data_IF_699838843648
#
_entry.id   IF_699838843648
#
_cell.length_a   1.000
_cell.length_b   1.000
_cell.length_c   1.000
_cell.angle_alpha   90.00
_cell.angle_beta   90.00
_cell.angle_gamma   90.00
#
_symmetry.space_group_name_H-M   'P 1'
#
loop_
_entity.id
_entity.type
_entity.pdbx_description
1 polymer ?
#
# COMPACT_ATOMS: atom_id res chain seq x y z
N UNK A 1 -33.16 12.04 22.28
CA UNK A 1 -31.96 11.93 23.67
C UNK A 1 -31.62 10.41 24.26
N UNK A 2 -30.05 11.30 24.61
CA UNK A 2 -29.64 9.76 25.23
C UNK A 2 -29.99 8.38 25.92
N UNK A 3 -31.83 8.70 26.44
CA UNK A 3 -32.72 7.90 27.59
C UNK A 3 -33.59 6.93 26.03
N UNK A 4 -33.36 6.94 24.35
CA UNK A 4 -34.34 6.51 23.77
C UNK A 4 -34.05 5.53 23.65
N UNK A 5 -34.65 4.13 23.27
CA UNK A 5 -34.21 3.04 23.15
C UNK A 5 -33.21 2.60 22.41
N UNK A 6 -33.29 3.20 20.96
CA UNK A 6 -32.31 3.13 20.32
C UNK A 6 -30.92 3.25 20.52
N UNK A 7 -30.75 4.04 21.52
CA UNK A 7 -29.80 4.88 21.84
C UNK A 7 -29.08 4.22 23.28
N UNK A 8 -29.32 3.80 23.90
CA UNK A 8 -29.36 2.48 24.85
C UNK A 8 -28.91 1.36 24.43
N UNK A 9 -29.24 1.06 22.80
CA UNK A 9 -28.87 -0.38 21.98
C UNK A 9 -27.30 -0.10 21.15
N UNK A 10 -27.64 1.21 20.72
CA UNK A 10 -26.11 2.10 20.42
C UNK A 10 -25.37 2.21 21.19
N UNK A 11 -25.34 2.21 22.45
CA UNK A 11 -24.32 2.48 23.64
C UNK A 11 -23.82 0.87 24.07
N UNK A 12 -24.66 0.17 24.06
CA UNK A 12 -24.03 -1.43 24.61
C UNK A 12 -23.26 -1.96 22.81
N UNK A 13 -23.83 -1.66 22.07
CA UNK A 13 -23.20 -2.17 20.92
C UNK A 13 -21.58 -1.19 20.93
N UNK A 14 -21.58 0.12 20.86
CA UNK A 14 -19.83 0.90 21.17
C UNK A 14 -19.27 0.23 22.45
N UNK A 15 -19.51 -0.18 23.59
CA UNK A 15 -18.94 -0.74 24.31
C UNK A 15 -18.15 -2.08 23.76
N UNK A 16 -19.17 -2.92 23.59
CA UNK A 16 -18.03 -3.91 23.36
C UNK A 16 -17.10 -4.10 21.91
N UNK A 17 -17.53 -3.63 20.89
CA UNK A 17 -16.91 -3.05 19.86
C UNK A 17 -15.74 -2.39 20.10
N UNK A 18 -15.45 -1.12 21.22
CA UNK A 18 -14.82 -0.70 21.18
C UNK A 18 -13.56 -1.79 22.03
N UNK A 19 -13.91 -2.47 23.23
CA UNK A 19 -12.67 -3.65 24.05
C UNK A 19 -12.60 -4.63 22.85
N UNK A 20 -12.92 -4.99 21.83
CA UNK A 20 -12.36 -5.55 20.30
C UNK A 20 -10.94 -4.95 19.77
N UNK A 21 -11.55 -3.19 19.06
CA UNK A 21 -10.33 -2.57 19.03
C UNK A 21 -9.67 -2.35 19.43
N UNK A 22 -9.73 -2.16 21.16
CA UNK A 22 -8.57 -1.93 21.99
C UNK A 22 -7.87 -2.99 22.15
N UNK A 23 -8.25 -3.81 22.06
CA UNK A 23 -7.47 -5.23 21.82
C UNK A 23 -6.57 -5.57 20.62
N UNK A 24 -7.38 -5.61 19.65
CA UNK A 24 -6.76 -5.08 18.54
C UNK A 24 -5.78 -4.41 17.91
N UNK A 25 -6.19 -3.04 18.71
CA UNK A 25 -5.41 -1.86 18.68
C UNK A 25 -4.05 -2.10 19.02
N UNK A 26 -4.10 -2.24 20.35
CA UNK A 26 -2.95 -2.50 21.18
C UNK A 26 -2.11 -3.83 20.43
N UNK A 27 -2.55 -4.96 20.21
CA UNK A 27 -1.79 -5.99 19.35
C UNK A 27 -1.16 -5.46 18.38
N UNK A 28 -1.19 -4.97 17.10
CA UNK A 28 -1.01 -4.16 16.26
C UNK A 28 0.26 -2.91 16.77
N UNK A 29 0.18 -2.42 18.22
CA UNK A 29 1.04 -1.38 18.76
C UNK A 29 2.35 -1.95 18.81
N UNK A 30 2.17 -3.51 19.56
CA UNK A 30 2.73 -4.40 20.41
C UNK A 30 3.88 -4.72 19.24
N UNK A 31 3.48 -5.04 18.22
CA UNK A 31 4.39 -5.58 17.02
C UNK A 31 5.62 -4.15 16.55
N UNK A 32 4.31 -3.49 16.25
CA UNK A 32 5.31 -2.06 15.60
C UNK A 32 6.53 -1.31 16.19
N UNK A 33 5.93 -1.95 18.40
CA UNK A 33 7.39 -1.44 18.92
C UNK A 33 8.05 -2.65 19.12
N UNK A 34 7.62 -3.98 18.61
CA UNK A 34 9.36 -4.82 18.73
C UNK A 34 9.79 -4.99 17.25
N UNK A 35 9.33 -4.01 16.04
CA UNK A 35 10.09 -3.67 15.29
C UNK A 35 11.26 -2.49 15.37
N UNK A 36 10.55 -1.53 16.52
CA UNK A 36 11.48 -0.47 16.94
C UNK A 36 13.02 -1.00 17.65
N UNK A 37 12.16 -1.54 18.83
CA UNK A 37 13.77 -1.95 19.81
C UNK A 37 14.68 -2.53 18.68
N UNK A 38 13.97 -3.91 17.89
CA UNK A 38 14.90 -4.23 17.23
C UNK A 38 15.58 -3.41 16.34
N UNK A 39 15.33 -2.34 15.91
CA UNK A 39 15.93 -1.38 15.26
C UNK A 39 16.97 -0.54 16.23
N UNK A 40 16.66 -0.48 16.96
CA UNK A 40 17.36 0.58 18.41
C UNK A 40 18.49 -0.50 18.51
N UNK A 41 18.27 -1.83 19.16
CA UNK A 41 19.10 -3.00 18.94
C UNK A 41 20.73 -3.88 17.55
N UNK A 42 20.40 -2.52 16.74
CA UNK A 42 21.16 -2.63 15.41
C UNK A 42 21.04 -4.08 14.93
N UNK A 43 20.39 -5.06 15.47
CA UNK A 43 20.27 -6.32 14.92
C UNK A 43 19.27 -6.15 13.34
N UNK A 44 20.09 -6.59 12.41
CA UNK A 44 19.35 -6.57 10.77
C UNK A 44 18.52 -7.81 10.67
N UNK A 45 18.81 -9.35 11.18
CA UNK A 45 18.10 -10.03 10.90
C UNK A 45 16.83 -10.20 11.49
N UNK A 46 16.56 -9.73 13.18
CA UNK A 46 15.65 -9.75 14.21
C UNK A 46 14.64 -8.42 13.82
N UNK A 47 15.17 -7.22 13.14
CA UNK A 47 14.49 -6.30 12.54
C UNK A 47 13.82 -6.78 11.29
N UNK A 48 14.18 -7.79 10.30
CA UNK A 48 13.52 -8.18 9.44
C UNK A 48 12.66 -9.29 9.76
N UNK A 49 12.83 -10.19 10.47
CA UNK A 49 11.86 -11.03 10.96
C UNK A 49 10.46 -10.64 11.83
N UNK A 50 11.08 -9.35 12.59
CA UNK A 50 9.69 -8.81 13.04
C UNK A 50 8.56 -7.98 12.55
N UNK A 51 9.77 -7.17 11.78
CA UNK A 51 8.93 -6.32 9.97
C UNK A 51 7.78 -7.19 9.45
N UNK A 52 8.35 -8.87 9.36
CA UNK A 52 7.29 -9.24 8.57
C UNK A 52 6.01 -9.53 9.02
N UNK A 53 5.88 -9.96 10.71
CA UNK A 53 5.35 -10.48 11.45
C UNK A 53 4.45 -9.42 11.52
N UNK A 54 4.79 -7.97 12.03
CA UNK A 54 4.40 -6.58 11.93
C UNK A 54 3.91 -6.23 10.45
N UNK A 55 3.97 -6.54 9.63
CA UNK A 55 2.93 -6.61 8.38
C UNK A 55 1.99 -7.28 8.25
N UNK A 56 1.71 -8.69 8.85
CA UNK A 56 0.94 -9.44 9.20
C UNK A 56 -0.40 -8.84 9.64
N UNK A 57 0.06 -8.17 11.13
CA UNK A 57 -0.80 -7.60 11.71
C UNK A 57 -1.15 -6.80 11.54
N UNK A 58 -0.48 -5.19 10.78
CA UNK A 58 -1.25 -4.75 10.22
C UNK A 58 -2.33 -4.58 9.09
N UNK A 59 -1.89 -5.38 8.26
CA UNK A 59 -3.09 -6.04 7.15
C UNK A 59 -4.07 -6.56 7.80
N UNK A 60 -4.09 -7.48 8.73
CA UNK A 60 -5.19 -7.68 9.43
C UNK A 60 -6.27 -6.79 9.98
N UNK A 61 -5.07 -5.86 10.69
CA UNK A 61 -5.80 -4.54 11.11
C UNK A 61 -6.61 -3.99 10.34
N UNK A 62 -6.37 -3.74 8.18
CA UNK A 62 -7.23 -3.10 7.37
C UNK A 62 -8.70 -4.04 7.27
N UNK A 63 -7.94 -5.26 7.25
CA UNK A 63 -9.12 -6.22 6.95
C UNK A 63 -10.45 -6.03 8.02
N UNK A 64 -10.04 -6.25 9.18
CA UNK A 64 -11.15 -5.65 10.21
C UNK A 64 -11.43 -3.89 10.80
N UNK A 65 -11.44 -3.70 9.22
CA UNK A 65 -11.62 -1.89 8.78
C UNK A 65 -11.21 -1.01 10.25
N UNK A 66 -10.41 -1.34 11.17
CA UNK A 66 -9.59 -0.81 12.34
C UNK A 66 -8.93 0.56 11.56
N UNK A 67 -8.40 0.41 10.51
CA UNK A 67 -7.49 1.24 10.21
C UNK A 67 -7.62 1.60 8.46
N UNK A 68 -7.74 2.43 7.81
CA UNK A 68 -7.71 2.52 6.66
C UNK A 68 -5.97 2.37 5.34
N UNK A 69 -6.62 1.55 4.33
CA UNK A 69 -5.29 0.83 3.33
C UNK A 69 -4.04 2.44 3.35
N UNK A 70 -4.05 3.10 3.17
CA UNK A 70 -3.41 4.38 3.38
C UNK A 70 -2.78 4.62 4.50
N UNK A 71 -2.96 4.71 5.58
CA UNK A 71 -2.65 4.42 6.76
C UNK A 71 -1.59 3.40 6.86
N UNK A 72 -1.99 2.05 7.09
CA UNK A 72 -1.41 0.98 6.83
C UNK A 72 -0.46 1.00 6.34
N UNK A 73 -0.43 1.36 4.58
CA UNK A 73 0.69 1.65 3.88
C UNK A 73 1.74 2.50 4.41
N UNK A 74 1.26 3.85 4.56
CA UNK A 74 2.46 4.68 5.47
C UNK A 74 3.18 3.91 6.66
N UNK A 75 2.54 3.28 7.52
CA UNK A 75 3.22 2.60 8.86
C UNK A 75 4.28 1.63 8.56
N UNK A 76 3.99 0.46 7.52
CA UNK A 76 5.15 0.09 6.45
C UNK A 76 6.02 0.32 6.06
N UNK A 77 5.88 1.27 5.11
CA UNK A 77 6.83 1.81 4.55
C UNK A 77 8.01 3.20 5.53
N UNK A 78 7.00 3.55 6.33
CA UNK A 78 8.11 3.65 7.73
C UNK A 78 9.08 3.14 7.99
N UNK A 79 8.65 1.98 8.17
CA UNK A 79 9.39 0.73 9.31
C UNK A 79 9.86 0.12 7.88
N UNK A 80 9.68 0.21 7.51
CA UNK A 80 10.73 -0.75 6.22
C UNK A 80 11.80 0.36 5.79
N UNK A 81 11.87 1.82 5.74
CA UNK A 81 12.43 2.81 5.51
C UNK A 81 13.83 2.91 7.16
N UNK A 82 13.63 2.43 7.85
CA UNK A 82 13.79 2.45 9.55
C UNK A 82 14.87 0.75 9.20
N UNK A 83 14.59 -0.21 9.03
CA UNK A 83 14.57 -1.02 8.94
C UNK A 83 15.87 -1.34 7.60
N UNK A 84 15.41 -0.90 6.40
CA UNK A 84 16.92 -0.26 5.49
C UNK A 84 17.82 0.80 6.03
N UNK A 85 17.44 1.69 6.91
CA UNK A 85 18.83 2.45 7.38
C UNK A 85 20.27 1.59 8.24
N UNK A 86 19.51 0.99 8.82
CA UNK A 86 20.62 0.18 9.41
C UNK A 86 21.55 -1.04 8.50
N UNK A 87 20.84 -1.39 7.60
CA UNK A 87 21.16 -2.62 6.24
C UNK A 87 22.28 -1.30 5.62
N UNK A 88 21.46 -0.16 5.06
CA UNK A 88 22.37 0.39 4.20
C UNK A 88 23.33 1.72 4.91
N UNK A 89 23.38 1.96 6.27
CA UNK A 89 24.68 2.73 6.81
C UNK A 89 25.66 2.30 6.61
N UNK A 90 26.12 0.96 6.55
CA UNK A 90 26.65 0.52 6.26
C UNK A 90 27.31 0.19 4.34
N UNK A 91 26.71 0.76 3.52
CA UNK A 91 26.62 0.18 2.14
C UNK A 91 26.49 1.63 1.78
N UNK A 92 27.08 2.63 1.60
CA UNK A 92 27.05 3.84 0.87
C UNK A 92 28.06 3.90 -0.13
N UNK A 93 28.38 3.22 -0.70
CA UNK A 93 29.54 3.04 -1.96
C UNK A 93 29.74 1.73 -2.81
N UNK A 94 28.88 1.71 -3.80
CA UNK A 94 28.99 1.17 -4.97
C UNK A 94 27.73 1.42 -5.80
N UNK A 95 27.94 2.06 -7.69
CA UNK A 95 27.22 2.49 -8.44
C UNK A 95 27.38 1.53 -9.24
N UNK A 96 25.51 0.82 -9.07
CA UNK A 96 25.41 -0.28 -10.65
C UNK A 96 24.92 0.63 -11.97
N UNK A 97 26.08 1.15 -12.59
CA UNK A 97 25.34 1.76 -14.08
C UNK A 97 26.28 0.32 -14.62
N UNK A 98 25.55 -0.51 -15.46
CA UNK A 98 25.80 -1.29 -16.45
C UNK A 98 24.48 -2.07 -16.95
N UNK A 99 24.13 -1.19 -18.57
CA UNK A 99 23.56 -1.59 -19.17
C UNK A 99 23.86 -2.72 -20.23
N UNK A 100 22.80 -3.42 -21.19
CA UNK A 100 23.35 -3.88 -22.57
C UNK A 100 23.72 -5.34 -22.07
N UNK A 101 22.98 -6.45 -22.07
CA UNK A 101 23.61 -7.41 -23.16
C UNK A 101 22.36 -7.73 -23.70
N UNK A 102 21.88 -7.40 -24.89
CA UNK A 102 21.33 -7.96 -26.26
C UNK A 102 21.96 -8.72 -27.10
N UNK A 103 21.72 -10.20 -26.89
CA UNK A 103 22.33 -10.95 -28.35
C UNK A 103 21.61 -12.71 -28.37
N UNK A 104 20.42 -13.03 -29.09
CA UNK A 104 20.15 -14.28 -29.62
C UNK A 104 20.64 -14.30 -31.35
N UNK A 105 21.09 -15.14 -31.96
CA UNK A 105 20.74 -16.35 -31.78
C UNK A 105 21.72 -17.43 -32.42
N UNK A 106 21.99 -18.49 -32.67
CA UNK A 106 21.54 -20.01 -33.23
C UNK A 106 21.58 -20.94 -32.28
N UNK A 107 20.96 -22.23 -34.05
CA UNK A 107 19.96 -22.97 -33.61
C UNK A 107 20.85 -24.66 -33.52
N UNK A 108 20.52 -25.70 -32.79
CA UNK A 108 20.73 -27.07 -33.39
C UNK A 108 19.49 -27.74 -32.68
N UNK A 109 18.93 -28.62 -33.22
CA UNK A 109 17.89 -29.94 -32.81
C UNK A 109 18.41 -31.01 -33.14
N UNK A 110 18.16 -32.00 -33.18
CA UNK A 110 16.66 -32.76 -32.69
C UNK A 110 16.40 -33.93 -31.84
N UNK A 111 15.60 -34.79 -32.08
CA UNK A 111 15.13 -35.69 -31.05
C UNK A 111 14.39 -35.51 -29.61
N UNK A 112 13.47 -36.81 -29.46
CA UNK A 112 12.36 -37.39 -29.66
C UNK A 112 11.42 -37.93 -29.37
N UNK A 113 10.29 -37.95 -29.61
CA UNK A 113 9.11 -38.23 -28.91
C UNK A 113 7.80 -38.21 -29.84
N UNK A 114 6.66 -39.06 -29.90
CA UNK A 114 5.78 -39.49 -30.61
C UNK A 114 4.03 -38.98 -30.29
N UNK A 115 3.77 -38.60 -31.52
CA UNK A 115 1.96 -38.40 -32.00
C UNK A 115 0.85 -38.45 -30.91
N UNK A 116 -0.10 -38.54 -31.58
CA UNK A 116 -1.52 -38.50 -31.37
C UNK A 116 -2.47 -37.44 -30.89
N UNK A 117 -2.78 -35.98 -31.63
CA UNK A 117 -4.64 -35.67 -31.68
C UNK A 117 -4.89 -34.94 -31.48
N UNK A 118 -6.19 -34.51 -32.49
CA UNK A 118 -6.86 -33.44 -32.37
C UNK A 118 -7.04 -32.09 -33.33
N UNK A 119 -7.47 -31.71 -34.03
CA UNK A 119 -8.19 -30.80 -35.17
C UNK A 119 -8.63 -29.89 -34.39
N UNK A 120 -9.48 -28.86 -35.22
CA UNK A 120 -10.27 -27.37 -34.53
C UNK A 120 -9.76 -26.65 -33.62
N UNK A 121 -9.80 -25.18 -33.72
CA UNK A 121 -9.98 -24.56 -34.84
C UNK A 121 -10.21 -22.59 -34.28
N UNK A 122 -9.98 -22.70 -35.97
CA UNK A 122 -10.14 -20.63 -36.29
C UNK A 122 -10.12 -19.78 -35.45
N UNK A 123 -9.33 -18.67 -36.50
CA UNK A 123 -9.43 -17.60 -36.44
C UNK A 123 -8.30 -16.66 -35.94
N UNK A 124 -7.17 -16.14 -36.46
CA UNK A 124 -6.69 -14.93 -36.59
C UNK A 124 -7.90 -13.60 -36.73
N UNK A 125 -7.38 -12.56 -35.61
CA UNK A 125 -7.07 -11.17 -36.50
C UNK A 125 -6.20 -10.46 -35.70
N UNK A 126 -6.19 -9.27 -36.45
CA UNK A 126 -4.40 -9.19 -35.81
C UNK A 126 -4.56 -7.63 -35.50
N UNK A 127 -3.88 -7.09 -35.04
CA UNK A 127 -3.60 -5.90 -34.26
C UNK A 127 -3.87 -4.35 -34.61
N UNK A 128 -3.39 -3.42 -34.17
CA UNK A 128 -3.22 -1.82 -34.28
C UNK A 128 -4.70 -0.85 -34.41
N UNK A 129 -4.24 0.59 -33.94
CA UNK A 129 -3.48 1.24 -33.78
C UNK A 129 -3.88 2.78 -32.94
N UNK A 130 -3.51 3.29 -31.99
CA UNK A 130 -3.07 4.81 -31.75
C UNK A 130 -4.68 5.31 -31.42
N UNK A 131 -5.06 6.58 -30.49
CA UNK A 131 -4.29 7.41 -29.71
C UNK A 131 -5.51 8.17 -28.90
N UNK A 132 -5.09 9.09 -28.55
CA UNK A 132 -4.42 9.77 -27.16
C UNK A 132 -5.50 10.42 -25.65
N UNK A 133 -4.84 10.49 -24.71
CA UNK A 133 -5.24 11.03 -23.63
C UNK A 133 -6.32 12.36 -23.33
N UNK A 134 -7.08 12.92 -22.58
CA UNK A 134 -7.73 13.39 -22.35
C UNK A 134 -7.48 13.48 -20.66
N UNK A 135 -7.32 14.90 -20.57
CA UNK A 135 -7.14 15.23 -18.85
C UNK A 135 -8.49 15.87 -18.20
N UNK A 136 -9.30 15.25 -17.41
CA UNK A 136 -10.13 15.69 -17.06
C UNK A 136 -9.63 17.41 -16.01
N UNK A 137 -9.83 18.41 -17.00
CA UNK A 137 -9.47 19.72 -15.88
C UNK A 137 -10.39 20.35 -14.27
N UNK A 138 -9.37 20.42 -13.60
CA UNK A 138 -10.25 21.06 -12.90
C UNK A 138 -10.92 22.41 -13.08
N UNK A 139 -12.26 23.07 -12.64
CA UNK A 139 -12.73 24.35 -12.69
C UNK A 139 -11.85 24.91 -11.63
N UNK A 140 -11.21 26.32 -12.01
CA UNK A 140 -10.79 27.31 -11.68
C UNK A 140 -10.98 28.18 -11.38
N UNK A 141 -12.24 28.75 -10.74
CA UNK A 141 -12.76 30.04 -11.24
C UNK A 141 -12.72 30.99 -9.75
N UNK A 142 -12.16 32.28 -10.45
CA UNK A 142 -11.77 33.20 -9.79
C UNK A 142 -11.96 34.09 -8.47
N UNK A 143 -11.09 34.22 -8.13
CA UNK A 143 -10.80 35.25 -7.23
C UNK A 143 -11.66 36.69 -8.00
N UNK A 144 -12.09 37.82 -7.11
CA UNK A 144 -12.21 39.16 -7.59
C UNK A 144 -12.25 39.76 -6.47
N UNK A 145 -12.26 40.58 -6.40
CA UNK A 145 -11.82 41.41 -5.09
C UNK A 145 -12.55 43.16 -5.12
N UNK A 146 -12.68 43.34 -3.99
CA UNK A 146 -13.36 44.87 -3.76
C UNK A 146 -14.46 45.72 -4.32
N UNK A 147 -15.19 45.59 -3.45
CA UNK A 147 -15.93 46.62 -3.65
C UNK A 147 -16.20 47.11 -1.83
N UNK A 148 -15.88 48.56 -1.43
CA UNK A 148 -16.21 48.86 -0.48
C UNK A 148 -17.22 49.83 -0.07
N UNK A 149 -18.25 49.91 0.43
CA UNK A 149 -19.35 50.56 0.93
C UNK A 149 -19.93 50.69 2.16
N UNK A 150 -18.83 51.12 3.08
CA UNK A 150 -19.28 51.53 4.84
C UNK A 150 -20.68 52.40 4.18
N UNK A 151 -20.99 52.83 5.46
CA UNK A 151 -22.22 53.97 5.64
C UNK A 151 -23.70 53.48 5.72
N UNK A 152 -24.45 54.21 6.46
CA UNK A 152 -25.94 54.29 6.79
C UNK A 152 -26.76 53.16 7.46
N UNK A 153 -26.31 53.42 8.78
CA UNK A 153 -27.49 53.27 9.76
C UNK A 153 -28.95 53.01 9.68
N UNK A 154 -30.00 51.94 10.14
CA UNK A 154 -30.65 52.84 11.22
C UNK A 154 -31.15 51.50 12.62
#
# INVERSE_FOLDING_TARGET
MANHSATKKAIRKTVSKTEINKTRKSRIKTYIKRVITAVEAGSSEESNKALVEAQSEIMRGVANNLMKKNTAARKVSRLSKKVKAISTGAAVGTAKTTEQKATKPKTVSPEKATAEAGATGTKAKPAAVKKPATTKAKPAVKKEAEKKSDTASK
#
